data_IF_210983396856
#
_entry.id   IF_210983396856
#
_cell.length_a   1.000
_cell.length_b   1.000
_cell.length_c   1.000
_cell.angle_alpha   90.00
_cell.angle_beta   90.00
_cell.angle_gamma   90.00
#
_symmetry.space_group_name_H-M   'P 1'
#
loop_
_entity.id
_entity.type
_entity.pdbx_description
1 polymer ?
#
# COMPACT_ATOMS: atom_id res chain seq x y z
N UNK A 1 45.74 -13.14 -38.25
CA UNK A 1 45.08 -12.92 -36.74
C UNK A 1 44.09 -12.04 -37.10
N UNK A 2 42.80 -12.93 -37.13
CA UNK A 2 41.72 -12.22 -38.14
C UNK A 2 40.25 -13.08 -37.05
N UNK A 3 39.78 -11.93 -35.86
CA UNK A 3 38.56 -12.40 -35.35
C UNK A 3 38.21 -12.94 -34.44
N UNK A 4 38.89 -13.29 -32.84
CA UNK A 4 38.63 -13.37 -31.94
C UNK A 4 37.90 -12.41 -31.07
N UNK A 5 36.84 -11.69 -31.49
CA UNK A 5 36.37 -10.27 -31.31
C UNK A 5 35.11 -11.08 -30.99
N UNK A 6 34.74 -12.31 -31.08
CA UNK A 6 33.58 -12.88 -30.71
C UNK A 6 33.40 -12.87 -28.91
N UNK A 7 33.13 -11.67 -28.88
CA UNK A 7 31.77 -11.53 -27.56
C UNK A 7 31.52 -12.63 -26.87
N UNK A 8 32.75 -12.67 -25.65
CA UNK A 8 32.56 -13.92 -24.97
C UNK A 8 31.81 -13.47 -24.09
N UNK A 9 30.27 -13.66 -24.04
CA UNK A 9 28.84 -13.67 -23.53
C UNK A 9 29.72 -14.08 -22.04
N UNK A 10 29.25 -13.07 -21.16
CA UNK A 10 29.56 -13.35 -20.14
C UNK A 10 28.66 -14.52 -19.16
N UNK A 11 28.15 -14.99 -19.63
CA UNK A 11 27.07 -16.54 -20.00
C UNK A 11 27.39 -17.64 -19.29
N UNK A 12 28.83 -17.89 -19.28
CA UNK A 12 29.76 -18.79 -19.59
C UNK A 12 29.66 -19.24 -17.70
N UNK A 13 29.33 -18.51 -16.88
CA UNK A 13 30.04 -18.33 -15.28
C UNK A 13 28.31 -19.30 -14.82
N UNK A 14 27.41 -19.77 -15.45
CA UNK A 14 26.20 -20.95 -15.26
C UNK A 14 26.58 -22.15 -15.22
N UNK A 15 27.93 -22.49 -15.32
CA UNK A 15 28.10 -24.31 -16.22
C UNK A 15 27.54 -25.56 -15.20
N UNK A 16 26.97 -24.74 -14.17
CA UNK A 16 25.83 -26.52 -13.49
C UNK A 16 24.92 -25.77 -12.53
N UNK A 17 24.81 -24.78 -12.82
CA UNK A 17 23.33 -24.20 -12.21
C UNK A 17 21.93 -24.55 -12.68
N UNK A 18 20.94 -25.06 -11.82
CA UNK A 18 19.39 -25.50 -12.39
C UNK A 18 19.19 -24.11 -13.55
N UNK A 19 19.02 -22.80 -13.31
CA UNK A 19 19.34 -21.90 -14.27
C UNK A 19 19.62 -22.23 -16.29
N UNK A 20 20.77 -22.81 -16.08
CA UNK A 20 21.17 -23.61 -17.59
C UNK A 20 20.53 -24.58 -18.01
N UNK A 21 19.74 -25.43 -16.99
CA UNK A 21 18.97 -26.75 -17.38
C UNK A 21 17.44 -26.36 -17.87
N UNK A 22 17.18 -25.24 -16.96
CA UNK A 22 15.88 -24.02 -17.48
C UNK A 22 15.94 -23.89 -18.80
N UNK A 23 17.06 -22.86 -19.25
CA UNK A 23 17.25 -22.00 -20.39
C UNK A 23 17.49 -23.14 -21.53
N UNK A 24 17.77 -24.20 -21.51
CA UNK A 24 18.13 -25.47 -22.71
C UNK A 24 16.54 -25.87 -22.73
N UNK A 25 15.72 -26.38 -21.27
CA UNK A 25 14.38 -26.73 -21.60
C UNK A 25 13.97 -25.54 -22.18
N UNK A 26 13.79 -24.18 -21.86
CA UNK A 26 13.01 -23.24 -22.60
C UNK A 26 13.63 -23.28 -24.25
N UNK A 27 14.46 -23.44 -24.50
CA UNK A 27 15.12 -23.31 -25.80
C UNK A 27 14.70 -24.80 -26.50
N UNK A 28 14.72 -25.79 -26.20
CA UNK A 28 13.99 -27.41 -26.56
C UNK A 28 12.64 -27.28 -27.34
N UNK A 29 11.70 -26.86 -26.19
CA UNK A 29 10.40 -26.72 -25.99
C UNK A 29 9.68 -25.64 -25.35
N UNK A 30 9.62 -24.49 -25.96
CA UNK A 30 9.13 -23.40 -25.58
C UNK A 30 7.83 -23.06 -25.60
N UNK A 31 7.07 -24.18 -26.11
CA UNK A 31 5.70 -24.33 -26.44
C UNK A 31 4.81 -24.80 -24.30
N UNK A 32 5.64 -26.38 -24.42
CA UNK A 32 5.95 -26.61 -22.87
C UNK A 32 6.19 -26.11 -21.94
N UNK A 33 7.07 -25.02 -21.87
CA UNK A 33 7.75 -24.62 -21.05
C UNK A 33 6.75 -23.40 -20.56
N UNK A 34 5.85 -22.55 -21.23
CA UNK A 34 5.11 -21.46 -21.46
C UNK A 34 3.97 -22.27 -20.57
N UNK A 35 3.21 -23.20 -20.97
CA UNK A 35 2.24 -24.08 -20.42
C UNK A 35 2.83 -24.41 -18.99
N UNK A 36 3.52 -24.96 -19.03
CA UNK A 36 3.71 -25.26 -17.15
C UNK A 36 4.32 -23.93 -16.48
N UNK A 37 4.58 -22.77 -16.97
CA UNK A 37 4.74 -21.96 -16.53
C UNK A 37 3.61 -21.03 -16.17
N UNK A 38 2.87 -20.95 -17.16
CA UNK A 38 1.33 -20.76 -17.20
C UNK A 38 0.65 -21.03 -15.99
N UNK A 39 0.86 -22.79 -16.58
CA UNK A 39 -0.26 -23.33 -15.27
C UNK A 39 0.29 -23.17 -13.30
N UNK A 40 1.35 -23.08 -13.19
CA UNK A 40 2.11 -23.12 -12.28
C UNK A 40 1.94 -21.13 -11.66
N UNK A 41 2.41 -20.57 -12.90
CA UNK A 41 2.02 -18.92 -12.36
C UNK A 41 0.29 -18.72 -12.06
N UNK A 42 -0.21 -19.03 -12.51
CA UNK A 42 -1.40 -19.01 -12.84
C UNK A 42 -2.49 -18.83 -10.82
N UNK A 43 -2.00 -19.67 -10.72
CA UNK A 43 -2.66 -20.20 -8.83
C UNK A 43 -1.58 -19.04 -8.45
N UNK A 44 -0.66 -18.94 -8.50
CA UNK A 44 0.06 -18.52 -7.76
C UNK A 44 0.13 -16.39 -7.62
N UNK A 45 -0.42 -16.47 -8.76
CA UNK A 45 -0.89 -14.78 -8.98
C UNK A 45 -2.14 -14.56 -8.50
N UNK A 46 -3.09 -15.75 -8.93
CA UNK A 46 -4.21 -15.61 -8.06
C UNK A 46 -4.23 -15.36 -6.74
N UNK A 47 -3.69 -16.06 -6.15
CA UNK A 47 -3.15 -16.13 -4.68
C UNK A 47 -2.42 -14.82 -3.99
N UNK A 48 -1.93 -14.10 -4.86
CA UNK A 48 -0.94 -12.96 -4.92
C UNK A 48 -2.14 -11.53 -5.36
N UNK A 49 -3.04 -11.62 -5.70
CA UNK A 49 -4.31 -10.89 -6.30
C UNK A 49 -5.03 -10.95 -4.77
N UNK A 50 -5.42 -11.86 -4.76
CA UNK A 50 -6.74 -12.30 -2.99
C UNK A 50 -6.08 -11.60 -1.93
N UNK A 51 -4.49 -12.02 -2.04
CA UNK A 51 -3.77 -10.95 -0.83
C UNK A 51 -3.56 -9.48 -1.00
N UNK A 52 -3.77 -8.72 -1.97
CA UNK A 52 -3.53 -7.56 -2.23
C UNK A 52 -4.64 -7.14 -2.24
N UNK A 53 -6.06 -8.02 -2.33
CA UNK A 53 -7.56 -7.38 -2.34
C UNK A 53 -7.69 -7.21 -0.80
N UNK A 54 -7.61 -8.27 -0.22
CA UNK A 54 -7.38 -8.46 1.69
C UNK A 54 -7.04 -7.32 2.19
N UNK A 55 -5.35 -7.24 1.61
CA UNK A 55 -4.90 -5.88 2.53
C UNK A 55 -5.81 -4.25 1.86
N UNK A 56 -5.61 -4.52 0.70
CA UNK A 56 -6.92 -3.39 0.40
C UNK A 56 -8.04 -3.17 0.96
N UNK A 57 -8.86 -4.13 1.13
CA UNK A 57 -10.47 -4.27 2.42
C UNK A 57 -9.80 -3.64 3.58
N UNK A 58 -8.32 -3.68 4.30
CA UNK A 58 -7.90 -3.74 5.25
C UNK A 58 -7.59 -2.31 5.54
N UNK A 59 -7.03 -1.56 4.25
CA UNK A 59 -6.56 -0.54 4.29
C UNK A 59 -8.01 1.02 4.36
N UNK A 60 -9.08 0.45 3.31
CA UNK A 60 -10.24 1.45 3.57
C UNK A 60 -10.84 1.05 4.60
N UNK A 61 -11.03 -0.09 5.85
CA UNK A 61 -11.56 -0.24 7.16
C UNK A 61 -11.01 0.99 7.85
N UNK A 62 -9.59 0.61 7.64
CA UNK A 62 -8.82 1.78 8.67
C UNK A 62 -8.75 3.21 8.58
N UNK A 63 -9.42 3.25 7.06
CA UNK A 63 -9.35 4.82 6.42
C UNK A 63 -11.05 5.58 6.81
N UNK A 64 -11.84 4.60 7.06
CA UNK A 64 -13.11 5.02 7.72
C UNK A 64 -12.69 5.33 8.82
N UNK A 65 -12.48 4.92 9.41
CA UNK A 65 -12.31 4.99 11.02
C UNK A 65 -10.96 6.30 11.36
N UNK A 66 -10.53 6.19 10.45
CA UNK A 66 -9.28 7.16 10.42
C UNK A 66 -9.93 8.64 10.14
N UNK A 67 -10.80 8.43 8.75
CA UNK A 67 -11.61 9.95 8.33
C UNK A 67 -12.67 10.09 10.06
N UNK A 68 -13.32 9.46 10.15
CA UNK A 68 -14.27 9.93 11.48
C UNK A 68 -13.84 10.59 12.40
N UNK A 69 -12.35 9.48 13.10
CA UNK A 69 -11.75 10.19 13.79
C UNK A 69 -11.44 11.40 13.63
N UNK A 70 -10.80 11.74 12.36
CA UNK A 70 -10.22 12.90 11.69
C UNK A 70 -11.36 13.99 11.52
N UNK A 71 -12.03 13.93 11.24
CA UNK A 71 -13.58 15.04 11.50
C UNK A 71 -13.79 15.67 12.90
N UNK A 72 -13.59 14.28 13.59
CA UNK A 72 -13.91 14.95 14.88
C UNK A 72 -12.89 15.70 15.58
N UNK A 73 -11.57 15.32 15.17
CA UNK A 73 -10.41 16.09 15.81
C UNK A 73 -10.75 17.26 14.81
N UNK A 74 -10.73 17.86 13.49
CA UNK A 74 -11.16 19.26 13.13
C UNK A 74 -12.11 19.87 13.47
N UNK A 75 -13.31 18.98 13.86
CA UNK A 75 -14.43 19.60 14.35
C UNK A 75 -13.75 20.78 16.15
N UNK A 76 -13.17 19.46 16.69
CA UNK A 76 -12.68 20.17 17.82
C UNK A 76 -11.83 21.16 18.26
N UNK A 77 -10.59 21.18 16.76
CA UNK A 77 -9.73 22.05 16.12
C UNK A 77 -10.82 23.38 15.82
N UNK A 78 -11.60 23.37 15.43
CA UNK A 78 -12.36 24.50 14.64
C UNK A 78 -13.15 24.94 15.82
N UNK A 79 -13.47 24.30 17.02
CA UNK A 79 -14.18 24.79 18.01
C UNK A 79 -13.00 25.74 19.08
N UNK A 80 -12.26 25.03 18.87
CA UNK A 80 -10.91 25.44 19.53
C UNK A 80 -9.96 27.19 18.90
N UNK A 81 -10.19 27.34 17.82
CA UNK A 81 -9.47 28.31 16.80
C UNK A 81 -10.48 29.45 16.87
N UNK A 82 -12.08 28.70 17.08
CA UNK A 82 -13.38 30.00 17.21
C UNK A 82 -12.75 30.39 18.63
N UNK A 83 -12.73 29.63 19.49
CA UNK A 83 -12.71 30.39 21.22
C UNK A 83 -10.99 31.01 21.50
N UNK A 84 -10.69 31.78 19.85
CA UNK A 84 -9.67 32.47 20.40
C UNK A 84 -10.43 34.56 20.53
N UNK A 85 -11.40 34.51 21.01
CA UNK A 85 -11.71 35.68 21.34
C UNK A 85 -10.84 36.86 20.58
N UNK A 86 -11.09 37.48 19.78
CA UNK A 86 -11.02 38.73 19.40
C UNK A 86 -12.11 39.84 19.25
N UNK A 87 -12.70 39.72 20.80
CA UNK A 87 -13.80 40.76 20.69
C UNK A 87 -13.60 41.30 22.05
N UNK A 88 -12.16 42.71 22.05
CA UNK A 88 -12.38 43.65 22.68
C UNK A 88 -13.74 44.17 22.81
N UNK A 89 -14.73 44.65 24.01
CA UNK A 89 -15.92 44.92 24.06
C UNK A 89 -17.11 45.03 24.59
N UNK A 90 -17.47 44.83 26.19
CA UNK A 90 -18.59 45.09 26.75
C UNK A 90 -19.27 43.83 26.85
N UNK A 91 -19.75 43.30 27.39
CA UNK A 91 -21.02 43.84 28.96
C UNK A 91 -20.95 42.53 29.93
N UNK A 92 -20.84 42.00 31.22
CA UNK A 92 -21.47 41.81 31.65
C UNK A 92 -22.80 42.57 32.73
N UNK A 93 -23.48 41.78 33.51
CA UNK A 93 -23.95 40.46 33.36
C UNK A 93 -25.39 40.46 34.00
N UNK A 94 -25.74 39.25 34.39
CA UNK A 94 -26.95 38.53 34.90
C UNK A 94 -27.04 37.46 35.51
N UNK A 95 -26.44 36.70 36.59
CA UNK A 95 -27.63 36.97 37.77
C UNK A 95 -29.00 36.32 37.63
N UNK A 96 -28.83 35.10 36.96
CA UNK A 96 -29.80 34.16 37.51
C UNK A 96 -28.97 32.54 37.63
N UNK A 97 -29.71 31.63 38.29
CA UNK A 97 -28.72 30.35 39.05
C UNK A 97 -28.21 30.61 40.46
N UNK A 98 -28.50 31.59 41.40
CA UNK A 98 -28.48 31.21 42.79
C UNK A 98 -29.80 31.08 43.39
N UNK A 99 -29.81 29.95 43.32
CA UNK A 99 -31.47 29.61 44.34
C UNK A 99 -32.20 28.24 43.66
N UNK A 100 -31.55 26.95 43.37
CA UNK A 100 -32.07 25.65 43.61
C UNK A 100 -31.54 24.96 44.98
N UNK A 101 -31.62 25.43 45.90
CA UNK A 101 -31.55 24.56 47.16
C UNK A 101 -32.81 24.87 47.70
N UNK A 102 -33.30 23.64 47.52
CA UNK A 102 -34.54 22.84 48.29
C UNK A 102 -34.47 21.59 48.29
#
# INVERSE_FOLDING_TARGET
MSGDDAIKTPIEDVEGGWLHQLVIYAATNPWEFCWYLLLCLSPMFFISAMLSWKLAKALEAQEKELAKRRNDYNTLLQQSSLHTPLTGGRTHPNLRESKKTI
#
